data_IF_685649898968
#
_entry.id   IF_685649898968
#
_cell.length_a   1.000
_cell.length_b   1.000
_cell.length_c   1.000
_cell.angle_alpha   90.00
_cell.angle_beta   90.00
_cell.angle_gamma   90.00
#
_symmetry.space_group_name_H-M   'P 1'
#
loop_
_entity.id
_entity.type
_entity.pdbx_description
1 polymer ?
#
# COMPACT_ATOMS: atom_id res chain seq x y z
N UNK A 1 -7.86 20.07 -1.67
CA UNK A 1 -6.89 19.99 -0.35
C UNK A 1 -6.08 21.43 -1.65
N UNK A 2 -5.96 22.83 -0.42
CA UNK A 2 -5.66 24.02 -0.85
C UNK A 2 -3.66 23.55 -0.89
N UNK A 3 -3.38 23.89 -1.83
CA UNK A 3 -1.94 23.81 -2.54
C UNK A 3 -1.42 25.25 -1.62
N UNK A 4 -0.77 24.95 -0.29
CA UNK A 4 -0.68 26.07 0.13
C UNK A 4 1.25 25.95 0.00
N UNK A 5 1.92 26.98 0.37
CA UNK A 5 3.41 27.47 -0.04
C UNK A 5 4.23 26.35 1.13
N UNK A 6 5.64 26.04 0.61
CA UNK A 6 6.16 24.86 1.27
C UNK A 6 6.58 25.62 2.55
N UNK A 7 6.88 26.62 2.65
CA UNK A 7 7.62 27.31 3.82
C UNK A 7 6.65 27.24 4.79
N UNK A 8 5.43 27.45 4.36
CA UNK A 8 3.49 27.28 5.66
C UNK A 8 3.93 26.15 5.91
N UNK A 9 4.55 25.12 5.43
CA UNK A 9 4.12 23.26 5.67
C UNK A 9 5.61 23.02 6.57
N UNK A 10 6.40 24.21 6.97
CA UNK A 10 7.85 24.17 7.73
C UNK A 10 8.90 23.94 6.81
N UNK A 11 8.74 23.71 5.65
CA UNK A 11 10.13 23.54 5.10
C UNK A 11 10.89 24.66 4.81
N UNK A 12 11.66 24.91 5.16
CA UNK A 12 12.64 26.12 5.05
C UNK A 12 13.34 26.13 3.48
N UNK A 13 12.53 27.48 2.77
CA UNK A 13 12.72 27.98 0.96
C UNK A 13 14.76 27.98 0.69
N UNK A 14 15.50 28.24 1.80
CA UNK A 14 16.66 29.19 1.50
C UNK A 14 17.55 27.35 1.94
N UNK A 15 16.96 26.06 2.46
CA UNK A 15 17.70 24.85 2.42
C UNK A 15 17.12 23.63 2.13
N UNK A 16 16.03 23.94 0.94
CA UNK A 16 15.67 22.86 0.32
C UNK A 16 16.35 22.52 -0.84
N UNK A 17 16.09 21.80 -1.97
CA UNK A 17 16.80 21.43 -3.24
C UNK A 17 15.81 20.72 -3.45
N UNK A 18 15.74 21.14 -4.91
CA UNK A 18 14.77 19.78 -5.67
C UNK A 18 15.17 18.94 -6.41
N UNK A 19 15.16 17.49 -5.94
CA UNK A 19 15.30 16.44 -6.46
C UNK A 19 15.69 15.95 -7.69
N UNK A 20 17.13 16.08 -8.25
CA UNK A 20 17.35 15.71 -10.08
C UNK A 20 17.42 17.22 -10.73
N UNK A 21 16.66 18.03 -10.29
CA UNK A 21 16.96 19.01 -10.78
C UNK A 21 17.87 20.28 -10.16
N UNK A 22 18.22 20.52 -8.65
CA UNK A 22 19.49 20.52 -8.10
C UNK A 22 20.73 19.75 -7.66
N UNK A 23 20.49 18.57 -8.29
CA UNK A 23 21.67 17.25 -8.16
C UNK A 23 20.78 16.49 -7.37
N UNK A 24 21.60 15.29 -7.29
CA UNK A 24 21.36 14.42 -6.07
C UNK A 24 22.35 13.97 -5.09
N UNK A 25 21.61 13.52 -3.81
CA UNK A 25 22.69 13.02 -2.81
C UNK A 25 23.60 11.73 -3.25
N UNK A 26 24.55 12.21 -2.76
CA UNK A 26 25.61 11.22 -2.90
C UNK A 26 25.52 10.54 -4.54
N UNK A 27 26.31 10.82 -5.20
CA UNK A 27 26.18 10.82 -6.69
C UNK A 27 27.22 9.60 -7.10
N UNK A 28 28.03 9.14 -5.88
CA UNK A 28 29.48 8.61 -6.05
C UNK A 28 28.98 7.47 -5.52
N UNK A 29 28.42 7.08 -4.83
CA UNK A 29 27.39 5.86 -4.73
C UNK A 29 25.89 5.33 -4.41
N UNK A 30 25.25 6.18 -4.69
CA UNK A 30 23.54 6.39 -5.15
C UNK A 30 23.28 7.02 -6.51
N UNK A 31 23.07 5.58 -7.68
CA UNK A 31 22.01 5.88 -8.29
C UNK A 31 20.75 5.95 -8.34
N UNK A 32 19.98 7.67 -8.88
CA UNK A 32 18.88 8.27 -8.55
C UNK A 32 17.92 7.59 -9.80
N UNK A 33 16.84 7.02 -9.78
CA UNK A 33 16.20 7.05 -10.85
C UNK A 33 14.44 6.66 -10.71
N UNK A 34 13.68 7.14 -11.94
CA UNK A 34 12.58 8.48 -11.84
C UNK A 34 11.41 7.51 -12.69
N UNK A 35 10.69 6.80 -11.56
CA UNK A 35 9.21 6.52 -12.34
C UNK A 35 8.30 7.56 -12.85
N UNK A 36 8.26 8.34 -13.23
CA UNK A 36 7.31 9.73 -13.84
C UNK A 36 8.01 10.89 -14.36
N UNK A 37 7.58 11.80 -13.51
CA UNK A 37 6.34 12.37 -12.98
C UNK A 37 5.40 11.84 -14.05
N UNK A 38 4.22 11.56 -13.41
CA UNK A 38 2.88 11.24 -14.41
C UNK A 38 2.15 11.79 -13.73
N UNK A 39 1.18 12.15 -14.84
CA UNK A 39 0.37 13.34 -14.95
C UNK A 39 -1.36 12.41 -14.41
N UNK A 40 -1.49 12.95 -13.46
CA UNK A 40 -3.04 12.29 -12.88
C UNK A 40 -3.99 13.74 -12.49
N UNK A 41 -4.11 14.50 -13.08
CA UNK A 41 -4.91 15.69 -13.77
C UNK A 41 -5.11 16.65 -12.45
N UNK A 42 -5.00 16.41 -10.97
CA UNK A 42 -5.08 17.01 -10.11
C UNK A 42 -3.58 17.19 -9.44
N UNK A 43 -2.65 16.56 -9.95
CA UNK A 43 -1.58 16.05 -9.41
C UNK A 43 -0.67 15.36 -10.19
N UNK A 44 0.57 14.89 -9.75
CA UNK A 44 1.66 14.42 -10.25
C UNK A 44 2.16 13.30 -9.37
N UNK A 45 2.36 12.36 -9.84
CA UNK A 45 2.90 10.82 -9.18
C UNK A 45 4.47 10.75 -9.69
N UNK A 46 5.06 11.14 -8.66
CA UNK A 46 6.49 10.45 -9.25
C UNK A 46 7.40 9.78 -7.80
N UNK A 47 7.73 8.77 -8.43
CA UNK A 47 8.78 7.86 -7.67
C UNK A 47 10.33 8.13 -7.95
N UNK A 48 11.23 8.38 -6.63
CA UNK A 48 12.06 8.77 -7.00
C UNK A 48 12.91 7.56 -6.30
N UNK A 49 13.67 6.39 -6.67
CA UNK A 49 14.01 5.31 -6.25
C UNK A 49 15.39 5.18 -5.97
N UNK A 50 16.35 4.94 -4.98
CA UNK A 50 17.79 5.24 -4.66
C UNK A 50 18.36 4.09 -4.61
N UNK A 51 19.23 3.74 -5.67
CA UNK A 51 19.93 2.28 -5.42
C UNK A 51 21.58 2.90 -4.94
N UNK A 52 21.76 2.66 -3.67
CA UNK A 52 22.47 2.54 -2.09
C UNK A 52 23.82 1.44 -3.61
N UNK A 53 24.44 1.70 -4.38
CA UNK A 53 25.42 0.55 -5.14
C UNK A 53 26.30 -0.39 -3.84
N UNK A 54 27.26 0.39 -3.03
CA UNK A 54 27.53 -0.60 -2.22
C UNK A 54 26.77 -1.70 -0.93
N UNK A 55 26.06 -1.83 -0.51
CA UNK A 55 24.86 -2.45 -0.60
C UNK A 55 23.72 -3.01 -1.05
N UNK A 56 24.17 -2.84 -2.61
CA UNK A 56 23.15 -3.30 -3.36
C UNK A 56 21.52 -3.54 -3.32
N UNK A 57 21.14 -2.27 -2.94
CA UNK A 57 19.49 -2.06 -2.49
C UNK A 57 19.20 -0.81 -2.76
N UNK A 58 17.75 -1.03 -3.25
CA UNK A 58 17.17 -0.25 -3.86
C UNK A 58 16.23 0.38 -2.89
N UNK A 59 15.88 1.67 -2.76
CA UNK A 59 14.83 2.13 -1.81
C UNK A 59 13.93 2.94 -2.44
N UNK A 60 12.85 2.41 -2.43
CA UNK A 60 11.35 3.00 -2.90
C UNK A 60 10.50 3.34 -2.08
N UNK A 61 9.77 4.56 -2.38
CA UNK A 61 8.42 5.14 -1.42
C UNK A 61 7.65 4.55 -1.76
N UNK A 62 6.74 3.85 -2.89
CA UNK A 62 5.68 3.87 -2.96
C UNK A 62 5.08 2.60 -3.80
N UNK A 63 6.58 2.94 -5.34
CA UNK A 63 6.14 2.49 -6.42
C UNK A 63 5.51 0.84 -6.17
N UNK A 64 6.40 -0.07 -5.49
CA UNK A 64 6.86 -1.62 -4.51
C UNK A 64 6.53 -1.57 -3.23
N UNK A 65 5.89 -2.88 -2.85
CA UNK A 65 5.79 -3.39 -1.75
C UNK A 65 6.10 -4.98 -1.41
N UNK A 66 6.42 -5.16 -0.69
CA UNK A 66 6.43 -6.82 -0.17
C UNK A 66 5.64 -6.93 1.47
N UNK A 67 4.74 -7.79 0.96
CA UNK A 67 3.41 -8.19 2.29
C UNK A 67 3.81 -9.57 2.73
N UNK A 68 4.58 -9.49 3.96
CA UNK A 68 3.92 -10.90 4.50
C UNK A 68 2.85 -10.98 5.40
N UNK A 69 2.51 -12.21 5.82
CA UNK A 69 1.54 -13.04 5.98
C UNK A 69 1.84 -12.98 7.79
N UNK A 70 2.69 -12.53 8.17
CA UNK A 70 2.79 -11.70 9.58
C UNK A 70 3.05 -10.51 9.51
N UNK A 71 2.37 -10.46 10.91
CA UNK A 71 2.25 -8.68 11.39
C UNK A 71 3.86 -8.37 11.43
N UNK A 72 4.52 -6.95 10.59
CA UNK A 72 5.47 -6.28 11.25
C UNK A 72 6.29 -6.47 13.14
N UNK A 73 7.11 -6.46 13.58
CA UNK A 73 7.09 -6.33 14.95
C UNK A 73 7.18 -5.28 15.76
N UNK A 74 6.61 -3.95 15.27
CA UNK A 74 5.88 -2.78 15.94
C UNK A 74 4.79 -3.65 16.58
N UNK A 75 4.00 -4.18 16.18
CA UNK A 75 2.81 -4.59 17.06
C UNK A 75 3.14 -5.63 18.00
N UNK A 76 4.29 -6.14 18.10
CA UNK A 76 4.67 -6.82 19.44
C UNK A 76 4.50 -5.94 20.88
N UNK A 77 4.88 -4.31 20.55
CA UNK A 77 4.90 -3.71 21.92
C UNK A 77 3.31 -3.08 21.74
N UNK A 78 2.65 -2.86 20.62
CA UNK A 78 1.25 -3.00 21.00
C UNK A 78 0.08 -3.76 19.78
N UNK A 79 -0.37 -4.94 20.32
CA UNK A 79 -1.43 -5.33 19.31
C UNK A 79 -2.61 -4.97 19.08
N UNK A 80 -2.91 -3.83 20.00
CA UNK A 80 -4.30 -4.00 20.25
C UNK A 80 -4.93 -3.14 18.60
N UNK A 81 -4.43 -2.62 17.34
CA UNK A 81 -4.71 -2.34 16.50
C UNK A 81 -5.20 -4.00 15.61
N UNK A 82 -3.95 -4.93 15.56
CA UNK A 82 -4.55 -5.75 15.34
C UNK A 82 -5.77 -6.58 15.82
N UNK A 83 -5.79 -6.81 17.28
CA UNK A 83 -6.67 -7.24 17.85
C UNK A 83 -7.86 -6.89 17.82
N UNK A 84 -8.27 -5.20 17.62
CA UNK A 84 -9.46 -4.33 17.23
C UNK A 84 -9.77 -4.94 15.87
N UNK A 85 -9.27 -4.83 14.79
CA UNK A 85 -9.60 -5.28 13.45
C UNK A 85 -9.39 -7.33 13.58
N UNK A 86 -8.90 -8.38 14.21
CA UNK A 86 -9.42 -9.44 14.69
C UNK A 86 -11.04 -9.56 15.03
N UNK A 87 -11.73 -9.08 15.44
CA UNK A 87 -12.99 -9.60 15.80
C UNK A 87 -13.93 -9.42 14.89
N UNK A 88 -15.12 -10.63 15.08
CA UNK A 88 -15.85 -11.16 14.21
C UNK A 88 -17.00 -9.43 14.38
N UNK A 89 -17.38 -9.15 15.45
CA UNK A 89 -17.94 -8.68 16.09
C UNK A 89 -17.39 -7.19 17.50
N UNK A 90 -18.38 -6.42 17.01
CA UNK A 90 -17.99 -5.11 18.06
C UNK A 90 -18.20 -5.74 19.37
N UNK A 91 -19.03 -6.50 19.88
CA UNK A 91 -18.99 -7.02 21.10
C UNK A 91 -18.25 -8.47 21.61
N UNK A 92 -16.90 -8.49 20.96
CA UNK A 92 -15.83 -9.16 21.16
C UNK A 92 -14.85 -8.78 22.17
N UNK A 93 -14.30 -9.38 23.25
CA UNK A 93 -13.29 -8.88 23.49
C UNK A 93 -11.46 -8.52 22.61
N UNK A 94 -10.77 -7.86 23.60
CA UNK A 94 -9.69 -8.15 22.35
C UNK A 94 -8.90 -9.20 23.33
N UNK A 95 -9.00 -10.47 22.47
CA UNK A 95 -8.06 -11.37 23.02
C UNK A 95 -7.01 -11.52 22.32
N UNK A 96 -6.03 -11.73 22.81
CA UNK A 96 -4.27 -12.06 22.21
C UNK A 96 -3.97 -13.29 21.65
N UNK A 97 -4.00 -13.65 20.65
CA UNK A 97 -3.13 -14.87 20.36
C UNK A 97 -2.58 -14.27 19.05
N UNK A 98 -1.38 -15.06 18.84
CA UNK A 98 -0.63 -14.81 17.38
C UNK A 98 -1.73 -14.95 15.91
N UNK A 99 -3.14 -16.25 16.05
CA UNK A 99 -4.16 -16.25 14.93
C UNK A 99 -4.53 -14.68 15.04
N UNK A 100 -5.14 -14.60 16.19
CA UNK A 100 -5.82 -12.92 16.50
C UNK A 100 -4.98 -11.54 15.64
N UNK A 101 -3.73 -12.05 16.27
CA UNK A 101 -2.63 -11.09 15.36
C UNK A 101 -2.78 -10.90 13.62
N UNK A 102 -2.52 -12.23 13.16
CA UNK A 102 -2.36 -12.31 11.80
C UNK A 102 -3.82 -12.07 10.87
N UNK A 103 -5.08 -12.12 11.89
CA UNK A 103 -6.14 -11.93 11.36
C UNK A 103 -6.30 -10.73 11.38
N UNK A 104 -6.19 -9.82 12.25
CA UNK A 104 -6.35 -8.72 12.29
C UNK A 104 -5.22 -7.59 11.29
N UNK A 105 -3.77 -8.29 10.72
CA UNK A 105 -3.53 -7.84 10.38
C UNK A 105 -3.32 -8.12 9.03
N UNK A 106 -4.22 -9.14 8.47
CA UNK A 106 -4.66 -9.63 6.89
C UNK A 106 -6.00 -8.88 6.79
N UNK A 107 -6.60 -8.58 7.56
CA UNK A 107 -7.48 -7.40 7.19
C UNK A 107 -7.48 -6.17 7.19
N UNK A 108 -6.09 -5.35 8.25
CA UNK A 108 -5.47 -3.96 8.05
C UNK A 108 -5.11 -4.45 6.65
N UNK A 109 -4.06 -5.14 5.58
CA UNK A 109 -3.78 -5.00 4.94
C UNK A 109 -4.95 -5.05 3.82
N UNK A 110 -6.40 -5.89 3.91
CA UNK A 110 -6.73 -5.93 2.93
C UNK A 110 -7.68 -4.23 2.61
N UNK A 111 -7.90 -3.49 4.00
CA UNK A 111 -8.67 -2.09 4.04
C UNK A 111 -7.26 -0.92 3.24
N UNK A 112 -6.08 -1.48 3.81
CA UNK A 112 -4.99 -0.23 3.55
C UNK A 112 -5.08 -0.68 1.53
N UNK A 113 -5.33 -2.00 0.85
CA UNK A 113 -4.41 -1.92 -0.37
C UNK A 113 -6.46 -1.69 -1.39
N UNK A 114 -7.40 -1.96 -0.69
CA UNK A 114 -8.81 -1.67 -1.40
C UNK A 114 -9.56 -0.70 -0.84
N UNK A 115 -9.32 0.31 0.15
CA UNK A 115 -9.82 1.13 0.87
C UNK A 115 -11.08 0.35 1.35
N UNK A 116 -12.36 -0.34 0.51
CA UNK A 116 -13.36 -0.90 0.73
C UNK A 116 -13.49 -2.46 -0.01
N UNK A 117 -12.69 -3.59 0.44
CA UNK A 117 -12.24 -5.13 -0.38
C UNK A 117 -13.75 -5.48 -0.30
N UNK A 118 -14.06 -6.30 -1.27
CA UNK A 118 -15.39 -6.84 -1.54
C UNK A 118 -16.24 -7.35 -0.19
N UNK A 119 -14.94 -8.66 0.57
CA UNK A 119 -15.18 -8.84 1.79
C UNK A 119 -16.04 -8.18 2.91
N UNK A 120 -15.71 -6.83 3.11
CA UNK A 120 -15.88 -6.08 3.96
C UNK A 120 -17.08 -5.26 4.25
N UNK A 121 -18.03 -5.88 4.95
CA UNK A 121 -19.42 -5.32 5.09
C UNK A 121 -19.51 -4.30 6.03
N UNK A 122 -20.16 -3.35 5.49
CA UNK A 122 -20.21 -1.99 6.82
C UNK A 122 -21.95 -2.46 6.99
N UNK A 123 -22.22 -3.27 9.00
CA UNK A 123 -23.26 -3.19 8.99
C UNK A 123 -23.81 -2.43 9.37
N UNK A 124 -25.09 -2.22 9.90
CA UNK A 124 -26.01 -1.04 10.06
C UNK A 124 -25.51 0.12 11.75
N UNK A 125 -25.80 1.54 11.49
CA UNK A 125 -25.93 1.77 12.81
C UNK A 125 -26.41 1.36 14.24
N UNK A 126 -27.99 0.83 14.01
CA UNK A 126 -28.50 0.08 15.23
C UNK A 126 -27.46 -1.42 15.36
N UNK A 127 -26.94 -1.73 14.60
CA UNK A 127 -26.16 -3.27 14.96
C UNK A 127 -24.76 -2.78 15.89
N UNK A 128 -24.11 -1.54 15.49
CA UNK A 128 -22.91 -1.27 15.69
C UNK A 128 -23.38 -1.21 17.45
N UNK A 129 -24.36 -0.20 17.16
CA UNK A 129 -24.65 0.59 19.16
C UNK A 129 -25.31 -0.49 20.07
N UNK A 130 -25.92 -1.35 19.03
CA UNK A 130 -26.08 -2.91 19.84
C UNK A 130 -25.32 -3.25 20.49
N UNK A 131 -23.54 -3.77 19.88
CA UNK A 131 -22.72 -4.89 20.32
C UNK A 131 -22.10 -3.52 21.02
N UNK A 132 -22.41 -2.46 20.94
CA UNK A 132 -20.97 -1.55 21.96
C UNK A 132 -21.37 -1.23 23.07
N UNK A 133 -22.82 -1.83 23.69
CA UNK A 133 -23.06 -1.74 25.34
C UNK A 133 -22.63 -2.95 25.83
N UNK A 134 -21.85 -3.94 25.41
CA UNK A 134 -21.06 -4.45 26.51
C UNK A 134 -20.60 -3.96 27.40
N UNK A 135 -20.60 -4.95 28.94
CA UNK A 135 -19.48 -4.36 29.38
C UNK A 135 -18.58 -5.16 28.94
N UNK A 136 -17.05 -4.00 29.47
CA UNK A 136 -15.67 -4.09 29.30
C UNK A 136 -15.45 -3.84 28.08
N UNK A 137 -16.22 -3.46 26.92
CA UNK A 137 -15.07 -2.66 25.53
C UNK A 137 -15.58 -1.40 25.77
N UNK A 138 -16.23 -0.50 26.44
CA UNK A 138 -16.78 0.88 26.93
C UNK A 138 -15.32 1.82 26.93
N UNK A 139 -14.15 1.75 26.48
CA UNK A 139 -13.01 2.37 26.36
C UNK A 139 -12.23 2.86 25.29
N UNK A 140 -11.62 3.83 25.32
CA UNK A 140 -11.07 4.59 24.23
C UNK A 140 -10.44 3.44 23.76
N UNK A 141 -9.18 2.60 24.46
CA UNK A 141 -8.70 1.42 23.66
C UNK A 141 -9.31 0.51 22.65
N UNK A 142 -10.87 0.05 23.07
CA UNK A 142 -11.54 -0.64 22.41
C UNK A 142 -12.99 0.46 21.02
N UNK A 143 -12.25 1.33 21.14
CA UNK A 143 -13.16 2.72 20.71
C UNK A 143 -14.35 2.59 21.54
N UNK A 144 -14.71 2.41 22.58
CA UNK A 144 -15.55 2.53 23.39
C UNK A 144 -16.91 1.78 22.60
N UNK A 145 -16.59 0.21 22.45
CA UNK A 145 -16.96 -0.69 21.28
C UNK A 145 -17.70 -0.61 20.35
N UNK A 146 -17.20 0.83 19.60
CA UNK A 146 -17.82 0.79 18.24
C UNK A 146 -17.08 0.27 16.94
N UNK A 147 -17.30 -0.84 16.63
CA UNK A 147 -16.90 -1.32 15.19
C UNK A 147 -17.50 -1.85 14.25
N UNK A 148 -17.23 -0.91 12.84
CA UNK A 148 -17.85 -1.02 11.88
C UNK A 148 -17.61 -1.55 11.18
N UNK A 149 -17.12 -2.80 11.05
CA UNK A 149 -16.67 -3.96 10.49
C UNK A 149 -17.53 -5.30 10.81
N UNK A 150 -18.00 -6.22 9.25
CA UNK A 150 -18.22 -7.38 9.70
C UNK A 150 -17.35 -7.36 8.25
N UNK A 151 -17.20 -8.87 8.63
CA UNK A 151 -16.88 -9.95 7.26
C UNK A 151 -17.28 -11.08 6.62
N UNK A 152 -17.47 -11.42 5.20
CA UNK A 152 -18.04 -12.18 4.62
C UNK A 152 -16.67 -13.32 4.72
N UNK A 153 -17.11 -14.55 4.52
CA UNK A 153 -16.74 -16.22 4.97
C UNK A 153 -15.48 -16.42 4.40
N UNK A 154 -15.66 -15.90 3.51
CA UNK A 154 -14.21 -16.17 2.72
C UNK A 154 -13.28 -15.12 2.09
N UNK A 155 -13.17 -14.10 3.34
CA UNK A 155 -12.54 -13.10 3.26
C UNK A 155 -11.24 -13.03 2.92
N UNK A 156 -10.41 -14.55 3.65
CA UNK A 156 -9.32 -14.68 3.72
C UNK A 156 -8.25 -14.95 2.20
N UNK A 157 -9.22 -15.79 1.18
CA UNK A 157 -8.68 -15.43 -0.09
C UNK A 157 -8.37 -14.68 -0.58
N UNK A 158 -9.30 -13.31 -0.41
CA UNK A 158 -8.79 -12.38 -0.81
C UNK A 158 -7.40 -11.36 -0.20
N UNK A 159 -7.43 -11.89 1.51
CA UNK A 159 -5.98 -11.35 1.82
C UNK A 159 -4.63 -12.28 1.24
N UNK A 160 -5.26 -13.56 1.10
CA UNK A 160 -3.79 -14.89 0.33
C UNK A 160 -3.55 -14.02 -0.53
N UNK A 161 -4.23 -13.33 -1.65
CA UNK A 161 -3.59 -12.76 -2.84
C UNK A 161 -2.86 -11.69 -2.79
N UNK A 162 -2.60 -10.99 -1.42
CA UNK A 162 -1.89 -9.95 -1.30
C UNK A 162 -0.76 -10.28 -0.96
N UNK A 163 -0.49 -11.18 0.33
CA UNK A 163 0.13 -11.83 1.48
C UNK A 163 0.78 -13.21 1.20
N UNK A 164 2.35 -13.04 0.92
CA UNK A 164 3.14 -14.55 0.99
C UNK A 164 3.68 -14.80 2.37
N UNK A 165 3.04 -16.50 2.41
CA UNK A 165 3.11 -16.70 3.79
C UNK A 165 4.79 -17.30 4.17
N UNK A 166 5.75 -17.92 2.95
CA UNK A 166 6.99 -17.99 3.47
C UNK A 166 8.05 -16.84 2.89
N UNK A 167 7.77 -16.09 1.98
CA UNK A 167 8.39 -14.85 1.50
C UNK A 167 6.92 -13.98 1.26
N UNK A 168 7.57 -12.67 1.72
CA UNK A 168 6.83 -11.27 1.76
C UNK A 168 6.67 -10.97 0.00
N UNK A 169 5.25 -11.16 -0.19
CA UNK A 169 4.23 -10.77 -1.77
C UNK A 169 4.35 -9.67 -2.43
N UNK A 170 5.93 -9.95 -3.13
CA UNK A 170 6.29 -8.48 -3.78
C UNK A 170 5.21 -8.21 -4.92
N UNK A 171 4.91 -7.04 -5.22
CA UNK A 171 4.01 -6.36 -5.75
C UNK A 171 3.75 -5.19 -6.13
N UNK A 172 2.94 -4.32 -6.99
CA UNK A 172 2.54 -2.98 -6.78
C UNK A 172 0.93 -2.75 -5.93
N UNK A 173 1.20 -1.77 -5.23
CA UNK A 173 0.22 -1.85 -4.19
C UNK A 173 -1.56 -1.53 -5.09
N UNK A 174 -2.09 -2.66 -4.91
CA UNK A 174 -3.86 -2.33 -5.37
C UNK A 174 -4.13 -1.31 -5.40
N UNK A 175 -4.04 -0.23 -4.83
CA UNK A 175 -4.25 1.05 -4.79
C UNK A 175 -3.97 2.17 -5.61
N UNK A 176 -2.24 1.69 -5.75
CA UNK A 176 -1.65 2.98 -6.83
C UNK A 176 -1.77 2.22 -8.20
N UNK A 177 -1.69 0.83 -8.20
CA UNK A 177 -2.42 -0.22 -9.66
C UNK A 177 -3.51 0.97 -10.11
N UNK A 178 -4.66 1.16 -9.45
CA UNK A 178 -5.85 1.01 -9.92
C UNK A 178 -6.23 2.65 -9.58
N UNK A 179 -5.62 3.69 -9.11
CA UNK A 179 -5.57 5.33 -9.28
C UNK A 179 -4.73 5.66 -9.60
N UNK A 180 -3.72 5.72 -9.53
CA UNK A 180 -2.39 6.31 -9.95
C UNK A 180 -1.90 5.67 -11.29
N UNK A 181 -1.53 4.02 -11.28
CA UNK A 181 -0.92 3.69 -12.54
C UNK A 181 -1.84 3.18 -13.40
N UNK A 182 -3.10 3.40 -13.46
CA UNK A 182 -3.98 2.59 -14.37
C UNK A 182 -3.58 3.02 -16.29
N UNK A 183 -3.13 4.11 -16.26
CA UNK A 183 -2.56 5.17 -17.60
C UNK A 183 -1.20 4.94 -17.46
N UNK A 184 -0.46 4.09 -16.91
CA UNK A 184 1.05 4.81 -16.57
C UNK A 184 1.91 2.80 -16.91
N UNK A 185 0.85 2.19 -17.32
CA UNK A 185 1.32 0.74 -16.71
C UNK A 185 2.94 0.73 -18.08
N UNK A 186 3.44 1.34 -19.22
CA UNK A 186 4.13 1.39 -19.83
C UNK A 186 5.10 1.84 -19.05
N UNK A 187 5.39 2.95 -18.19
CA UNK A 187 5.81 3.70 -17.65
C UNK A 187 6.87 2.73 -16.90
N UNK A 188 5.51 2.08 -16.17
CA UNK A 188 6.27 1.17 -14.56
C UNK A 188 7.19 0.58 -15.52
N UNK A 189 6.76 -0.35 -16.42
CA UNK A 189 6.88 -1.65 -16.68
C UNK A 189 8.36 -1.07 -17.77
N UNK A 190 8.78 0.20 -18.11
CA UNK A 190 9.98 0.58 -18.99
C UNK A 190 10.94 1.50 -17.39
N UNK A 191 10.38 1.74 -16.39
CA UNK A 191 11.10 1.35 -14.72
C UNK A 191 11.51 0.55 -14.56
N UNK A 192 10.96 -0.64 -14.65
CA UNK A 192 11.38 -1.87 -14.25
C UNK A 192 12.49 -2.65 -15.15
N UNK A 193 12.39 -2.02 -16.27
CA UNK A 193 13.66 -2.73 -17.31
C UNK A 193 14.65 -2.27 -17.11
N UNK A 194 14.45 -0.79 -16.99
CA UNK A 194 16.03 0.27 -16.41
C UNK A 194 16.42 -0.53 -15.30
N UNK A 195 15.54 -0.55 -13.97
CA UNK A 195 15.99 -1.69 -12.92
C UNK A 195 17.09 -2.62 -13.10
N UNK A 196 16.19 -3.55 -13.72
CA UNK A 196 17.06 -4.77 -13.93
C UNK A 196 18.19 -5.21 -15.28
N UNK A 197 18.36 -3.48 -15.57
CA UNK A 197 19.66 -3.31 -16.55
C UNK A 197 21.29 -3.29 -14.60
N UNK A 198 20.62 -3.28 -13.79
CA UNK A 198 21.31 -3.07 -12.62
C UNK A 198 22.06 -4.31 -12.25
N UNK A 199 23.19 -4.84 -12.53
CA UNK A 199 23.76 -6.27 -12.58
C UNK A 199 23.83 -6.29 -10.61
N UNK A 200 24.42 -5.83 -10.37
CA UNK A 200 24.80 -4.98 -8.39
C UNK A 200 23.24 -5.47 -7.76
N UNK A 201 22.00 -5.29 -8.08
CA UNK A 201 20.77 -4.71 -7.64
C UNK A 201 20.18 -6.36 -7.04
N UNK A 202 20.17 -6.32 -5.10
CA UNK A 202 20.06 -7.78 -5.06
C UNK A 202 18.55 -7.29 -3.86
N UNK A 203 18.72 -6.39 -3.67
CA UNK A 203 18.22 -6.26 -2.66
C UNK A 203 16.53 -4.99 -2.80
N UNK A 204 15.45 -5.03 -2.12
CA UNK A 204 14.05 -3.74 -2.53
C UNK A 204 14.18 -3.47 -0.76
N UNK A 205 14.49 -1.79 -0.71
CA UNK A 205 13.60 -1.53 0.52
C UNK A 205 12.86 -0.56 0.70
N UNK A 206 11.19 -1.16 0.20
CA UNK A 206 9.72 -0.44 0.46
C UNK A 206 10.13 0.60 1.44
N UNK A 207 9.27 1.47 1.64
CA UNK A 207 9.26 2.35 2.83
C UNK A 207 7.62 1.83 3.35
N UNK A 208 6.89 0.77 2.94
CA UNK A 208 5.46 0.02 3.01
C UNK A 208 5.91 -1.19 3.43
N UNK A 209 5.31 -2.09 4.16
CA UNK A 209 5.43 -3.44 4.58
C UNK A 209 6.93 -3.80 4.82
N UNK A 210 7.21 -5.21 4.33
CA UNK A 210 8.60 -5.88 4.74
C UNK A 210 9.84 -5.64 4.20
N UNK A 211 10.47 -5.42 4.76
CA UNK A 211 12.05 -5.22 3.79
C UNK A 211 12.81 -5.77 5.31
N UNK A 212 14.32 -5.87 4.36
CA UNK A 212 14.37 -5.88 2.94
C UNK A 212 13.70 -6.98 2.23
N UNK A 213 13.91 -6.89 0.56
CA UNK A 213 13.17 -8.51 0.16
C UNK A 213 14.40 -8.50 -0.84
N UNK A 214 14.34 -9.98 -1.15
CA UNK A 214 15.13 -10.25 -2.43
C UNK A 214 14.87 -9.87 -3.44
N UNK A 215 15.60 -9.10 -4.62
CA UNK A 215 14.79 -8.14 -5.80
C UNK A 215 15.66 -7.94 -7.00
N UNK A 216 16.22 -9.73 -7.23
CA UNK A 216 17.86 -9.45 -8.57
C UNK A 216 16.73 -9.06 -9.98
N UNK A 217 17.77 -9.08 -10.94
CA UNK A 217 17.29 -8.60 -11.98
C UNK A 217 16.33 -10.16 -12.73
N UNK A 218 16.66 -10.83 -12.20
CA UNK A 218 15.88 -12.10 -12.38
C UNK A 218 14.31 -11.99 -12.04
N UNK A 219 14.19 -11.24 -10.46
CA UNK A 219 13.32 -11.19 -10.02
C UNK A 219 12.15 -9.99 -10.36
N UNK A 220 12.98 -9.44 -10.83
CA UNK A 220 12.14 -7.96 -11.56
C UNK A 220 11.85 -8.17 -12.87
N UNK A 221 12.33 -9.02 -13.81
CA UNK A 221 11.92 -9.48 -14.78
C UNK A 221 10.72 -10.20 -14.54
N UNK A 222 10.90 -10.87 -13.78
CA UNK A 222 9.50 -12.30 -13.08
C UNK A 222 8.49 -11.60 -12.87
N UNK A 223 8.37 -10.41 -11.94
CA UNK A 223 7.70 -9.20 -11.56
C UNK A 223 7.22 -8.85 -12.82
N UNK A 224 7.93 -8.17 -13.83
CA UNK A 224 7.38 -7.39 -15.06
C UNK A 224 6.66 -8.48 -15.92
N UNK A 225 7.17 -10.23 -15.92
CA UNK A 225 6.31 -10.93 -16.90
C UNK A 225 4.70 -11.10 -16.39
N UNK A 226 4.60 -10.71 -14.95
CA UNK A 226 3.50 -11.49 -13.91
C UNK A 226 2.41 -9.96 -14.18
N UNK A 227 2.88 -8.90 -14.17
CA UNK A 227 2.58 -7.53 -14.33
C UNK A 227 1.86 -7.21 -15.61
N UNK A 228 2.28 -8.27 -16.91
CA UNK A 228 1.98 -8.11 -18.12
C UNK A 228 0.80 -9.34 -18.54
N UNK A 229 1.42 -10.29 -18.36
CA UNK A 229 0.17 -11.69 -18.37
C UNK A 229 -1.26 -11.28 -17.40
N UNK A 230 -1.11 -10.83 -16.67
CA UNK A 230 -2.41 -10.18 -15.48
C UNK A 230 -3.18 -9.54 -16.36
N UNK A 231 -4.55 -8.99 -15.61
CA UNK A 231 -5.40 -8.23 -16.12
C UNK A 231 -4.81 -7.01 -15.08
N UNK A 232 -4.86 -5.99 -15.67
CA UNK A 232 -4.13 -4.94 -15.08
C UNK A 232 -4.88 -3.75 -14.71
N UNK A 233 -5.02 -3.39 -13.55
CA UNK A 233 -5.94 -2.31 -12.74
C UNK A 233 -7.78 -2.19 -12.94
N UNK A 234 -7.35 -3.71 -12.82
CA UNK A 234 -9.33 -4.60 -12.61
C UNK A 234 -10.23 -3.38 -11.96
N UNK A 235 -11.85 -3.80 -12.41
CA UNK A 235 -12.48 -2.97 -11.39
C UNK A 235 -13.65 -4.29 -11.21
N UNK A 236 -13.07 -5.24 -10.68
CA UNK A 236 -14.14 -6.34 -10.07
C UNK A 236 -13.76 -6.90 -8.62
N UNK A 237 -14.51 -7.51 -8.18
CA UNK A 237 -14.15 -8.24 -6.74
C UNK A 237 -13.86 -6.65 -6.05
N UNK A 238 -12.40 -7.12 -5.35
CA UNK A 238 -11.96 -6.40 -3.99
C UNK A 238 -11.72 -5.09 -4.97
N UNK A 239 -11.41 -4.98 -6.35
CA UNK A 239 -11.02 -3.85 -7.44
C UNK A 239 -12.42 -2.82 -7.39
N UNK A 240 -13.10 -3.04 -7.22
CA UNK A 240 -14.71 -2.49 -7.66
C UNK A 240 -14.71 -1.20 -6.96
N UNK A 241 -14.34 -0.99 -5.89
CA UNK A 241 -14.29 0.26 -5.15
C UNK A 241 -13.68 0.83 -5.68
N UNK A 242 -12.14 1.02 -5.89
CA UNK A 242 -11.27 1.70 -6.48
C UNK A 242 -11.70 2.00 -7.73
N UNK A 243 -12.14 1.00 -8.95
CA UNK A 243 -13.07 0.88 -9.89
C UNK A 243 -13.82 2.86 -9.86
N UNK A 244 -14.99 2.35 -9.13
CA UNK A 244 -15.95 3.65 -8.72
C UNK A 244 -15.35 4.94 -8.45
N UNK A 245 -14.43 4.72 -7.75
CA UNK A 245 -13.31 6.58 -7.73
C UNK A 245 -12.98 7.14 -9.01
N UNK A 246 -12.17 5.72 -9.53
CA UNK A 246 -11.55 5.95 -10.69
C UNK A 246 -12.36 6.80 -11.99
N UNK A 247 -13.68 5.97 -11.81
CA UNK A 247 -14.58 6.30 -13.32
C UNK A 247 -15.57 7.49 -12.60
N UNK A 248 -15.45 7.70 -11.26
CA UNK A 248 -16.29 9.14 -10.89
C UNK A 248 -15.18 10.26 -11.23
N UNK A 249 -13.94 10.00 -11.14
CA UNK A 249 -12.71 11.03 -11.14
C UNK A 249 -12.41 11.12 -12.84
N UNK A 250 -12.94 10.47 -13.71
CA UNK A 250 -12.93 10.46 -15.14
C UNK A 250 -14.28 11.04 -15.65
N UNK A 251 -15.42 10.81 -14.89
CA UNK A 251 -16.69 11.56 -15.45
C UNK A 251 -16.59 13.28 -14.71
N UNK A 252 -15.98 13.47 -13.85
CA UNK A 252 -15.72 14.69 -13.50
C UNK A 252 -14.28 15.59 -14.11
N UNK A 253 -14.08 14.74 -15.28
CA UNK A 253 -12.61 14.98 -16.16
C UNK A 253 -11.58 15.63 -15.28
N UNK A 254 -11.47 15.22 -14.07
CA UNK A 254 -10.39 15.63 -12.97
C UNK A 254 -9.13 14.74 -13.53
N UNK A 255 -9.20 13.52 -13.83
CA UNK A 255 -8.24 12.58 -14.54
C UNK A 255 -8.29 12.48 -15.43
N UNK A 256 -7.17 12.57 -16.46
CA UNK A 256 -6.81 12.34 -17.79
C UNK A 256 -7.65 10.74 -18.63
N UNK A 257 -8.23 11.15 -19.60
CA UNK A 257 -8.92 10.01 -20.32
C UNK A 257 -7.46 8.63 -20.45
N UNK A 258 -7.78 7.76 -20.56
CA UNK A 258 -6.96 6.60 -21.07
C UNK A 258 -6.93 6.72 -22.51
N UNK A 259 -5.40 6.82 -22.48
CA UNK A 259 -5.20 6.97 -24.08
C UNK A 259 -4.49 5.49 -24.77
#
# INVERSE_FOLDING_TARGET
>A
PVQLPLSWLGIPSSRTRILLEDGVPHPDVCDWISLGPLDLGVGRFQEISCLHRPSAALVVTDALVGIAANPPAIFDRDPTPLLFHSRERGDEPLADSPEARRRGWARLVLFASYLRPEPLVVPSFADVLRHAMKPGLRSARAHFGLYPFQWEPDWRSSANALMGEQEPHLQVAPVLERLVLPRARATLLAWLDQLSQRSELCWLVPAHYSAPLSFTPERIQELRGQLTQRDWAPSTGSWEFLGSIDQQLLDLGVVPKQI
#
